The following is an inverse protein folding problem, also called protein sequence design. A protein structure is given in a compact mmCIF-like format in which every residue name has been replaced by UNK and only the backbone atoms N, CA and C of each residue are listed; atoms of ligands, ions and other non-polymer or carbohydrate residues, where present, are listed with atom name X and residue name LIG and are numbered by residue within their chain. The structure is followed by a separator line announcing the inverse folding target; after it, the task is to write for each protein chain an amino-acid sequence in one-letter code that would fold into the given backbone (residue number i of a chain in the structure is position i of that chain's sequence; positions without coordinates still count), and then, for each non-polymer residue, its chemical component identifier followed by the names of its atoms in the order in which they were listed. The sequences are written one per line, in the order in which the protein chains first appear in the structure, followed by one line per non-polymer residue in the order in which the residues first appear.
data_IF_809289465002
#
_entry.id   IF_809289465002
#
_cell.length_a   1.000
_cell.length_b   1.000
_cell.length_c   1.000
_cell.angle_alpha   90.00
_cell.angle_beta   90.00
_cell.angle_gamma   90.00
#
_symmetry.space_group_name_H-M   'P 1'
#
loop_
_entity.id
_entity.type
_entity.pdbx_description
1 polymer ?
#
# COMPACT_ATOMS: atom_id res chain seq x y z
N UNK A 1 7.64 17.43 -14.76
CA UNK A 1 6.95 16.93 -15.78
C UNK A 1 7.72 15.43 -15.80
N UNK A 2 8.76 15.33 -15.88
CA UNK A 2 9.53 13.49 -16.72
C UNK A 2 9.49 12.89 -15.65
N UNK A 3 9.84 13.41 -14.41
CA UNK A 3 9.14 12.82 -13.22
C UNK A 3 7.73 11.63 -12.98
N UNK A 4 6.86 12.45 -13.48
CA UNK A 4 5.60 12.14 -13.77
C UNK A 4 5.28 10.84 -14.71
N UNK A 5 6.40 11.03 -16.07
CA UNK A 5 6.06 10.44 -17.47
C UNK A 5 7.40 8.48 -16.51
N UNK A 6 8.39 8.86 -16.05
CA UNK A 6 9.51 8.20 -15.80
C UNK A 6 9.36 7.28 -14.48
N UNK A 7 8.94 7.44 -13.45
CA UNK A 7 8.36 6.94 -12.11
C UNK A 7 6.97 6.43 -12.43
N UNK A 8 5.86 7.56 -12.49
CA UNK A 8 4.44 7.26 -12.40
C UNK A 8 3.82 6.26 -13.09
N UNK A 9 3.76 6.31 -14.89
CA UNK A 9 3.33 6.05 -15.77
C UNK A 9 3.46 4.59 -16.10
N UNK A 10 4.80 4.07 -16.06
CA UNK A 10 4.60 2.78 -16.03
C UNK A 10 4.09 2.06 -15.01
N UNK A 11 3.68 2.01 -14.09
CA UNK A 11 3.38 1.35 -12.63
C UNK A 11 1.53 1.56 -13.63
N UNK A 12 0.83 2.81 -14.03
CA UNK A 12 -0.56 2.99 -14.30
C UNK A 12 -0.65 1.97 -15.64
N UNK A 13 0.43 1.97 -16.37
CA UNK A 13 0.48 1.39 -18.10
C UNK A 13 0.38 -0.08 -17.45
N UNK A 14 1.02 -0.51 -16.11
CA UNK A 14 0.72 -2.14 -16.11
C UNK A 14 -0.71 -2.50 -15.82
N UNK A 15 -0.95 -1.70 -14.90
CA UNK A 15 -2.70 -1.24 -14.36
C UNK A 15 -3.60 -1.61 -15.31
N UNK A 16 -3.61 -0.53 -16.50
CA UNK A 16 -4.73 -0.48 -17.01
C UNK A 16 -3.85 -1.46 -18.64
N UNK A 17 -3.09 -1.95 -18.84
CA UNK A 17 -2.74 -2.83 -19.60
C UNK A 17 -3.80 -4.42 -19.42
N UNK A 18 -3.43 -4.39 -17.84
CA UNK A 18 -4.47 -5.50 -16.74
C UNK A 18 -6.05 -5.54 -16.74
N UNK A 19 -6.15 -4.07 -16.71
CA UNK A 19 -7.63 -3.74 -17.26
C UNK A 19 -8.35 -4.26 -18.60
N UNK A 20 -7.64 -3.83 -19.31
CA UNK A 20 -7.85 -4.04 -20.91
C UNK A 20 -7.95 -5.16 -21.60
N UNK A 21 -6.43 -6.22 -20.43
CA UNK A 21 -6.79 -8.12 -20.93
C UNK A 21 -7.84 -8.44 -20.59
N UNK A 22 -8.70 -7.88 -19.48
CA UNK A 22 -10.03 -8.26 -18.96
C UNK A 22 -11.15 -8.27 -19.50
N UNK A 23 -11.03 -6.52 -20.11
CA UNK A 23 -12.23 -5.86 -21.03
C UNK A 23 -12.33 -6.41 -22.07
N UNK A 24 -11.18 -6.95 -22.89
CA UNK A 24 -11.25 -7.12 -24.30
C UNK A 24 -11.33 -9.04 -24.09
N UNK A 25 -11.58 -9.95 -23.16
CA UNK A 25 -11.58 -10.66 -23.05
C UNK A 25 -10.38 -11.98 -23.19
N UNK A 26 -9.31 -11.03 -23.21
CA UNK A 26 -7.74 -11.96 -23.46
C UNK A 26 -7.39 -12.42 -22.01
N UNK A 27 -8.36 -12.11 -20.94
CA UNK A 27 -7.94 -13.09 -19.61
C UNK A 27 -9.66 -12.93 -19.24
N UNK A 28 -9.92 -14.31 -18.52
CA UNK A 28 -11.11 -15.05 -18.18
C UNK A 28 -11.15 -14.09 -16.86
N UNK A 29 -12.04 -14.43 -16.40
CA UNK A 29 -12.49 -13.58 -14.51
C UNK A 29 -11.63 -14.69 -14.12
N UNK A 30 -12.55 -15.85 -14.40
CA UNK A 30 -11.76 -17.22 -13.46
C UNK A 30 -10.26 -17.44 -13.42
N UNK A 31 -9.66 -16.28 -13.98
CA UNK A 31 -8.26 -16.26 -13.91
C UNK A 31 -7.94 -15.32 -12.57
N UNK A 32 -8.27 -14.51 -12.37
CA UNK A 32 -8.03 -13.47 -11.74
C UNK A 32 -8.16 -14.00 -10.01
N UNK A 33 -8.78 -14.92 -9.54
CA UNK A 33 -8.75 -15.76 -8.41
C UNK A 33 -7.30 -16.65 -8.34
N UNK A 34 -7.06 -16.92 -9.63
CA UNK A 34 -5.62 -17.60 -9.36
C UNK A 34 -4.83 -16.91 -9.00
N UNK A 35 -4.39 -15.57 -9.51
CA UNK A 35 -3.20 -14.94 -9.75
C UNK A 35 -3.39 -14.23 -8.70
N UNK A 36 -4.86 -13.68 -8.12
CA UNK A 36 -4.67 -13.24 -6.54
C UNK A 36 -4.11 -13.98 -5.58
N UNK A 37 -4.71 -15.20 -5.80
CA UNK A 37 -4.12 -16.63 -4.40
C UNK A 37 -2.73 -16.59 -4.72
N UNK A 38 -2.14 -16.41 -5.65
CA UNK A 38 -0.67 -16.69 -6.25
C UNK A 38 0.05 -15.72 -5.54
N UNK A 39 -0.40 -14.14 -5.37
CA UNK A 39 0.08 -13.03 -5.25
C UNK A 39 0.34 -12.86 -3.85
N UNK A 40 -0.93 -13.00 -3.47
CA UNK A 40 -1.37 -12.88 -1.72
C UNK A 40 -0.46 -14.23 -0.63
N UNK A 41 -0.53 -15.10 -1.64
CA UNK A 41 -0.32 -16.05 -0.39
C UNK A 41 1.42 -16.69 -0.57
N UNK A 42 2.26 -16.55 -1.84
CA UNK A 42 3.41 -16.57 -2.46
C UNK A 42 4.25 -15.45 -2.32
N UNK A 43 3.87 -14.81 -3.60
CA UNK A 43 4.70 -13.54 -3.82
C UNK A 43 4.90 -12.53 -3.19
N UNK A 44 3.77 -12.08 -2.43
CA UNK A 44 3.91 -10.82 -1.43
C UNK A 44 5.12 -11.62 -0.15
N UNK A 45 4.63 -12.24 0.44
CA UNK A 45 5.24 -13.22 1.57
C UNK A 45 6.73 -13.36 1.72
N UNK A 46 7.20 -13.98 0.24
CA UNK A 46 8.40 -14.27 -0.53
C UNK A 46 9.08 -12.88 -0.42
N UNK A 47 8.17 -11.76 -0.85
CA UNK A 47 9.08 -10.63 -1.29
C UNK A 47 9.34 -10.01 0.29
N UNK A 48 8.17 -9.67 1.40
CA UNK A 48 8.85 -9.31 2.26
C UNK A 48 9.77 -10.24 3.08
N UNK A 49 9.66 -11.73 3.14
CA UNK A 49 10.42 -12.43 3.64
C UNK A 49 12.37 -12.03 3.52
N UNK A 50 12.08 -11.90 1.48
CA UNK A 50 13.62 -11.67 1.03
C UNK A 50 13.70 -10.35 2.02
N UNK A 51 12.99 -8.84 2.17
CA UNK A 51 13.43 -7.90 2.03
C UNK A 51 13.78 -7.64 3.80
N UNK A 52 12.59 -8.27 4.50
CA UNK A 52 13.54 -8.36 5.66
C UNK A 52 14.72 -8.80 6.05
N UNK A 53 14.72 -10.02 5.56
CA UNK A 53 15.78 -11.58 5.83
C UNK A 53 17.36 -9.94 5.15
N UNK A 54 17.61 -9.11 4.22
CA UNK A 54 18.43 -8.61 3.54
C UNK A 54 18.31 -7.32 4.39
N UNK A 55 17.27 -6.83 4.79
CA UNK A 55 17.56 -5.21 5.70
C UNK A 55 17.85 -6.06 7.18
N UNK A 56 19.19 -4.67 6.93
CA UNK A 56 19.89 -4.27 8.60
C UNK A 56 18.72 -3.55 9.17
N UNK A 57 18.28 -3.98 9.69
CA UNK A 57 16.92 -3.15 10.64
C UNK A 57 17.70 -2.11 11.59
N UNK A 58 18.96 -2.12 11.91
CA UNK A 58 19.22 -1.31 12.75
C UNK A 58 19.76 0.00 12.54
N UNK A 59 20.14 0.01 11.16
CA UNK A 59 20.68 1.44 10.04
C UNK A 59 19.82 1.63 9.62
N UNK A 60 18.37 1.48 9.06
CA UNK A 60 17.08 1.57 8.75
C UNK A 60 15.87 1.70 9.92
N UNK A 61 15.82 1.84 10.77
CA UNK A 61 15.05 2.34 11.77
C UNK A 61 15.16 3.70 12.33
N UNK A 62 14.62 4.56 11.46
CA UNK A 62 14.48 5.97 11.79
C UNK A 62 12.60 6.50 12.32
N UNK A 63 12.80 7.02 13.94
CA UNK A 63 11.51 6.97 14.60
C UNK A 63 10.73 8.10 13.78
N UNK A 64 11.66 9.27 12.86
CA UNK A 64 10.71 10.19 12.25
C UNK A 64 10.31 10.27 10.84
N UNK A 65 11.02 8.97 10.16
CA UNK A 65 10.40 8.42 8.98
C UNK A 65 8.82 7.73 9.47
N UNK A 66 8.85 6.93 10.61
CA UNK A 66 7.79 6.47 10.76
C UNK A 66 7.07 7.20 11.51
N UNK A 67 7.31 8.26 12.31
CA UNK A 67 6.53 9.02 12.81
C UNK A 67 5.80 10.19 11.75
N UNK A 68 6.29 10.39 10.71
CA UNK A 68 6.32 11.28 9.47
C UNK A 68 4.86 10.68 8.75
N UNK A 69 5.48 8.74 8.52
CA UNK A 69 4.29 8.33 7.49
C UNK A 69 3.01 7.94 8.50
N UNK A 70 3.44 7.37 9.87
CA UNK A 70 2.56 7.30 10.55
C UNK A 70 1.42 8.34 11.20
N UNK A 71 2.10 9.31 11.29
CA UNK A 71 1.37 10.60 11.24
C UNK A 71 0.28 10.67 10.58
N UNK A 72 0.36 10.82 9.36
CA UNK A 72 0.01 10.84 7.95
C UNK A 72 -1.33 10.13 8.13
N UNK A 73 -0.92 8.85 8.01
CA UNK A 73 -1.59 7.21 8.13
C UNK A 73 -3.12 7.68 8.86
N UNK A 74 -2.52 7.72 10.30
CA UNK A 74 -3.50 7.99 11.37
C UNK A 74 -4.31 9.41 11.33
N UNK A 75 -3.77 10.37 10.55
CA UNK A 75 -4.24 11.80 10.58
C UNK A 75 -5.47 11.77 9.14
N UNK A 76 -5.26 10.79 7.87
CA UNK A 76 -5.82 10.14 6.94
C UNK A 76 -6.79 9.04 7.42
N UNK A 77 -6.93 8.39 8.65
CA UNK A 77 -7.79 7.44 9.18
C UNK A 77 -8.89 9.04 9.75
N UNK A 78 -8.54 9.43 10.55
CA UNK A 78 -9.31 10.12 11.36
C UNK A 78 -10.34 11.46 10.37
N UNK A 79 -9.80 11.52 9.06
CA UNK A 79 -10.43 12.70 8.43
C UNK A 79 -11.20 11.59 7.18
N UNK A 80 -11.20 10.28 7.06
CA UNK A 80 -12.33 9.44 6.74
C UNK A 80 -13.37 9.17 6.90
N UNK A 81 -12.89 8.68 8.72
CA UNK A 81 -13.72 8.63 9.54
C UNK A 81 -15.03 10.00 9.23
N UNK A 82 -14.39 10.72 9.69
CA UNK A 82 -15.30 12.32 10.00
C UNK A 82 -15.77 12.71 8.69
N UNK A 83 -14.82 12.52 7.32
CA UNK A 83 -15.85 12.49 6.55
C UNK A 83 -16.94 11.68 6.32
N UNK A 84 -16.55 10.38 6.40
CA UNK A 84 -17.43 9.58 6.24
C UNK A 84 -19.06 9.66 7.39
N UNK A 85 -18.88 10.22 8.13
CA UNK A 85 -19.79 10.88 9.49
C UNK A 85 -20.53 12.06 9.00
N UNK A 86 -19.75 12.90 9.11
CA UNK A 86 -20.23 14.28 9.32
C UNK A 86 -20.69 14.71 7.61
N UNK A 87 -20.46 14.70 6.27
CA UNK A 87 -20.43 14.73 5.16
C UNK A 87 -21.01 14.04 4.24
N UNK A 88 -21.05 12.39 4.81
CA UNK A 88 -21.76 11.56 3.76
C UNK A 88 -22.65 10.70 5.24
N UNK A 89 -22.80 11.43 5.87
CA UNK A 89 -23.70 10.75 7.24
C UNK A 89 -23.91 9.18 7.06
N UNK A 90 -23.02 8.53 7.17
CA UNK A 90 -22.91 7.19 7.63
C UNK A 90 -23.11 6.56 8.55
N UNK A 91 -23.23 5.72 8.77
CA UNK A 91 -23.30 4.91 10.06
C UNK A 91 -21.69 4.29 11.06
N UNK A 92 -21.79 3.80 12.02
CA UNK A 92 -20.52 4.09 12.63
C UNK A 92 -19.63 3.05 11.76
N UNK A 93 -20.25 1.70 11.57
CA UNK A 93 -19.51 0.59 10.89
C UNK A 93 -19.06 1.14 9.31
N UNK A 94 -19.65 1.47 8.57
CA UNK A 94 -19.62 1.97 6.80
C UNK A 94 -18.20 3.71 7.22
N UNK A 95 -18.46 4.42 8.77
CA UNK A 95 -17.14 4.83 8.74
C UNK A 95 -15.89 4.61 9.14
N UNK A 96 -15.51 3.28 10.23
CA UNK A 96 -14.66 2.80 10.19
C UNK A 96 -14.07 2.12 9.27
N UNK A 97 -15.28 1.35 8.48
CA UNK A 97 -14.53 0.94 7.10
C UNK A 97 -13.81 1.84 6.05
N UNK A 98 -14.78 2.91 5.88
CA UNK A 98 -14.22 4.12 5.01
C UNK A 98 -12.99 4.58 5.37
N UNK A 99 -12.14 4.74 6.96
CA UNK A 99 -11.64 4.81 7.83
C UNK A 99 -10.19 4.00 7.51
N UNK A 100 -10.46 2.51 7.78
CA UNK A 100 -9.60 1.39 7.11
C UNK A 100 -9.23 1.66 5.48
N UNK A 101 -9.41 2.09 4.67
CA UNK A 101 -9.37 2.16 3.47
C UNK A 101 -8.52 3.18 3.19
N UNK A 102 -8.49 4.54 4.23
CA UNK A 102 -7.95 5.62 3.96
C UNK A 102 -6.48 5.53 4.85
N UNK A 103 -6.65 4.25 6.19
CA UNK A 103 -5.34 4.33 6.69
C UNK A 103 -4.36 3.06 5.98
N UNK A 104 -4.61 2.15 5.33
CA UNK A 104 -3.93 1.20 4.75
C UNK A 104 -3.99 1.86 3.11
N UNK A 105 -2.66 2.16 3.30
CA UNK A 105 -1.64 2.91 1.94
C UNK A 105 -1.37 1.20 1.14
N UNK A 106 -1.61 1.47 -0.40
CA UNK A 106 -0.54 0.47 -0.93
C UNK A 106 0.58 0.44 -0.84
N UNK A 107 1.52 0.16 -0.24
CA UNK A 107 2.63 0.44 0.12
C UNK A 107 3.13 -0.27 -0.59
N UNK A 108 2.93 -1.96 -0.40
CA UNK A 108 3.33 -2.82 -1.36
C UNK A 108 3.64 -2.85 -2.67
N UNK A 109 2.54 -2.66 -3.39
CA UNK A 109 2.24 -2.96 -4.76
C UNK A 109 2.27 -1.94 -5.52
N UNK A 110 1.94 -0.47 -5.05
CA UNK A 110 2.53 0.67 -5.49
C UNK A 110 3.66 1.07 -5.01
N UNK A 111 3.26 1.27 -4.03
CA UNK A 111 4.72 2.48 -2.80
C UNK A 111 6.41 1.66 -3.74
N UNK A 112 6.51 0.18 -3.32
CA UNK A 112 7.57 -0.19 -3.75
C UNK A 112 8.04 -0.07 -5.31
N UNK A 113 6.99 -0.09 -6.20
CA UNK A 113 7.66 0.19 -7.86
C UNK A 113 8.11 1.75 -8.01
N UNK A 114 7.20 2.68 -7.60
CA UNK A 114 7.47 3.73 -7.53
C UNK A 114 8.28 4.28 -6.97
N UNK A 115 8.87 4.19 -5.81
CA UNK A 115 10.24 4.29 -4.80
C UNK A 115 11.22 3.60 -5.61
N UNK A 116 11.50 2.73 -6.01
CA UNK A 116 12.32 2.11 -6.66
C UNK A 116 12.85 2.59 -7.59
N UNK A 117 11.46 3.08 -8.53
CA UNK A 117 11.91 3.69 -10.10
C UNK A 117 12.15 5.41 -10.08
N UNK A 118 11.40 5.97 -8.70
CA UNK A 118 11.84 7.26 -8.45
C UNK A 118 13.35 7.79 -7.88
N UNK A 119 13.99 6.39 -7.16
CA UNK A 119 14.83 6.91 -6.30
C UNK A 119 15.58 5.70 -5.90
N UNK A 120 15.97 4.41 -7.13
CA UNK A 120 16.36 3.58 -7.06
C UNK A 120 16.23 2.39 -6.02
N UNK A 121 16.78 0.95 -5.86
CA UNK A 121 16.82 0.06 -5.42
C UNK A 121 17.11 0.58 -3.71
N UNK A 122 18.38 1.22 -3.30
CA UNK A 122 18.79 1.71 -2.04
C UNK A 122 17.97 2.62 -1.54
N UNK A 123 16.79 3.24 -2.17
CA UNK A 123 15.83 3.51 -1.37
C UNK A 123 14.62 2.88 -0.77
N UNK A 124 14.84 1.73 -0.94
CA UNK A 124 13.71 0.70 -0.78
C UNK A 124 14.23 0.51 0.74
N UNK A 125 14.87 0.49 2.01
CA UNK A 125 15.39 0.38 3.01
C UNK A 125 14.32 1.31 4.03
N UNK A 126 13.28 2.14 3.38
CA UNK A 126 12.75 3.03 4.55
C UNK A 126 11.10 2.14 3.49
N UNK A 127 11.14 2.22 2.88
CA UNK A 127 9.59 1.51 2.37
C UNK A 127 9.51 0.13 3.18
N UNK A 128 10.84 -0.68 3.27
CA UNK A 128 10.75 -1.76 4.34
C UNK A 128 10.56 -1.79 5.33
N UNK A 129 11.28 -0.92 6.25
CA UNK A 129 11.01 -0.29 7.57
C UNK A 129 9.70 0.19 7.84
N UNK A 130 8.76 0.67 7.23
CA UNK A 130 7.58 1.38 6.87
C UNK A 130 6.74 -0.26 7.01
N UNK A 131 6.95 -0.97 6.29
CA UNK A 131 6.08 -2.35 5.84
C UNK A 131 5.76 -3.48 7.12
N UNK A 132 7.39 -3.44 7.93
CA UNK A 132 7.36 -4.02 9.03
C UNK A 132 6.43 -3.47 10.40
N UNK A 133 5.98 -2.46 10.19
CA UNK A 133 5.65 -2.44 11.21
C UNK A 133 3.47 -2.07 10.96
N UNK A 134 3.71 -1.75 9.18
CA UNK A 134 2.39 -1.29 8.45
C UNK A 134 1.35 -2.28 9.17
N UNK A 135 1.10 -3.32 8.99
CA UNK A 135 -0.12 -4.25 10.09
C UNK A 135 -0.21 -4.14 11.47
N UNK A 136 0.79 -4.60 11.70
CA UNK A 136 0.77 -3.79 13.18
C UNK A 136 0.28 -2.87 14.08
N UNK A 137 0.73 -1.62 13.12
CA UNK A 137 -0.05 -0.41 13.53
C UNK A 137 -1.67 -0.01 13.19
N UNK A 138 -1.80 -0.40 11.63
CA UNK A 138 -3.40 0.13 11.38
C UNK A 138 -4.02 -0.93 11.84
N UNK A 139 -3.97 -2.00 11.63
CA UNK A 139 -4.57 -3.37 12.88
C UNK A 139 -5.15 -2.61 14.35
N UNK A 140 -3.92 -2.11 14.56
CA UNK A 140 -3.81 -1.63 15.79
C UNK A 140 -4.67 -0.34 16.35
N UNK A 141 -4.69 0.99 15.45
CA UNK A 141 -5.10 1.48 15.39
C UNK A 141 -6.73 1.42 15.07
N UNK A 142 -6.93 0.81 13.91
CA UNK A 142 -8.25 0.54 13.06
C UNK A 142 -9.20 -0.20 13.63
N UNK A 143 -8.48 -1.21 14.58
CA UNK A 143 -9.25 -2.09 15.13
C UNK A 143 -10.05 -1.70 16.84
N UNK A 144 -8.94 -0.93 17.40
CA UNK A 144 -9.12 -0.22 18.79
C UNK A 144 -10.18 0.83 19.13
N UNK A 145 -10.23 1.50 18.36
CA UNK A 145 -10.84 2.82 18.29
C UNK A 145 -12.31 2.69 18.01
#
# INVERSE_FOLDING_TARGET
MQTLLDVILPVFLVIGFGYVAVWRGLFPVSGIDGVMKFTQNFAIPCLLFQAIARIDLSSSYDPRLLGSFYGGAALCFALGILGARVLFRRDWEDSVAIGFCCLFSNSILLGLPITERAYGPEALAGNYAILSFHAPFCYGLGITV
#
